data_IF_848852555410
#
_entry.id   IF_848852555410
#
_cell.length_a   1.000
_cell.length_b   1.000
_cell.length_c   1.000
_cell.angle_alpha   90.00
_cell.angle_beta   90.00
_cell.angle_gamma   90.00
#
_symmetry.space_group_name_H-M   'P 1'
#
loop_
_entity.id
_entity.type
_entity.pdbx_description
1 polymer ?
#
# COMPACT_ATOMS: atom_id res chain seq x y z
N UNK A 1 6.76 -92.52 -25.29
CA UNK A 1 7.91 -92.28 -25.05
C UNK A 1 8.18 -90.99 -24.71
N UNK A 2 8.92 -90.25 -23.69
CA UNK A 2 9.86 -89.15 -23.58
C UNK A 2 9.24 -87.75 -24.44
N UNK A 3 8.93 -86.63 -23.89
CA UNK A 3 9.29 -86.01 -22.53
C UNK A 3 8.51 -84.78 -22.46
N UNK A 4 8.67 -84.39 -21.26
CA UNK A 4 8.29 -83.02 -20.66
C UNK A 4 9.44 -81.83 -21.23
N UNK A 5 8.71 -80.37 -21.33
CA UNK A 5 9.54 -78.95 -20.93
C UNK A 5 9.75 -77.76 -21.80
N UNK A 6 8.95 -77.27 -21.30
CA UNK A 6 9.01 -75.76 -21.19
C UNK A 6 10.55 -74.75 -21.56
N UNK A 7 10.45 -74.10 -22.32
CA UNK A 7 11.11 -72.67 -22.64
C UNK A 7 10.15 -71.32 -22.79
N UNK A 8 10.58 -70.56 -21.93
CA UNK A 8 10.19 -69.12 -22.04
C UNK A 8 10.67 -68.13 -23.05
N UNK A 9 10.04 -66.74 -22.86
CA UNK A 9 11.05 -65.91 -23.19
C UNK A 9 10.79 -64.79 -24.92
N UNK A 10 10.37 -63.91 -24.60
CA UNK A 10 10.57 -62.46 -25.54
C UNK A 10 9.86 -61.67 -24.92
N UNK A 11 10.46 -60.31 -24.22
CA UNK A 11 11.00 -59.37 -24.15
C UNK A 11 9.66 -58.18 -24.45
N UNK A 12 9.56 -57.29 -23.43
CA UNK A 12 9.27 -56.19 -23.85
C UNK A 12 10.21 -55.28 -24.07
N UNK A 13 9.77 -54.35 -25.28
CA UNK A 13 10.47 -52.83 -25.21
C UNK A 13 9.88 -51.99 -25.89
N UNK A 14 9.47 -50.85 -25.44
CA UNK A 14 8.57 -49.60 -25.61
C UNK A 14 9.78 -48.74 -26.70
N UNK A 15 8.65 -47.82 -27.57
CA UNK A 15 8.70 -47.05 -27.60
C UNK A 15 7.66 -46.15 -28.77
N UNK A 16 6.93 -45.52 -28.68
CA UNK A 16 7.04 -44.30 -29.78
C UNK A 16 6.25 -42.84 -29.24
N UNK A 17 7.24 -42.29 -30.20
CA UNK A 17 7.53 -40.76 -29.40
C UNK A 17 6.38 -39.93 -30.21
N UNK A 18 5.67 -39.01 -29.07
CA UNK A 18 4.42 -38.42 -29.67
C UNK A 18 5.71 -36.81 -29.99
N UNK A 19 5.45 -36.57 -31.05
CA UNK A 19 5.62 -35.47 -32.16
C UNK A 19 4.43 -34.54 -32.18
N UNK A 20 4.82 -33.45 -31.62
CA UNK A 20 3.57 -32.29 -31.75
C UNK A 20 2.91 -32.24 -33.41
N UNK A 21 2.01 -31.64 -33.26
CA UNK A 21 1.42 -31.36 -34.50
C UNK A 21 -0.08 -30.14 -34.11
N UNK A 22 0.61 -28.42 -33.78
CA UNK A 22 0.00 -27.34 -33.52
C UNK A 22 -1.15 -27.01 -34.58
N UNK A 23 -2.09 -26.43 -34.41
CA UNK A 23 -3.46 -26.01 -35.75
C UNK A 23 -3.73 -24.93 -35.14
N UNK A 24 -3.90 -23.80 -35.88
CA UNK A 24 -4.21 -22.37 -35.17
C UNK A 24 -5.49 -21.70 -34.77
N UNK A 25 -5.14 -20.76 -33.93
CA UNK A 25 -6.17 -20.28 -33.61
C UNK A 25 -6.61 -18.91 -34.35
N UNK A 26 -8.03 -19.15 -35.13
CA UNK A 26 -8.39 -18.06 -36.14
C UNK A 26 -9.41 -17.08 -35.06
N UNK A 27 -9.42 -15.68 -35.11
CA UNK A 27 -10.04 -14.27 -35.49
C UNK A 27 -11.20 -14.30 -34.83
N UNK A 28 -10.85 -13.82 -33.36
CA UNK A 28 -12.50 -12.93 -32.90
C UNK A 28 -12.36 -11.42 -33.00
N UNK A 29 -12.02 -10.47 -34.15
CA UNK A 29 -11.74 -8.93 -33.86
C UNK A 29 -12.83 -9.02 -34.39
N UNK A 30 -14.02 -8.19 -34.08
CA UNK A 30 -14.85 -7.08 -34.57
C UNK A 30 -15.83 -7.28 -33.29
N UNK A 31 -15.97 -6.02 -32.73
CA UNK A 31 -16.47 -4.61 -32.92
C UNK A 31 -16.13 -3.94 -31.50
N UNK A 32 -15.65 -2.87 -31.96
CA UNK A 32 -15.35 -1.63 -30.59
C UNK A 32 -16.20 -0.70 -31.44
N UNK A 33 -17.37 -0.06 -30.76
CA UNK A 33 -18.15 0.89 -31.36
C UNK A 33 -17.55 1.69 -30.38
N UNK A 34 -17.64 3.28 -31.45
CA UNK A 34 -17.06 4.29 -30.78
C UNK A 34 -17.88 4.85 -30.09
N UNK A 35 -17.22 5.32 -28.37
CA UNK A 35 -17.61 6.55 -28.17
C UNK A 35 -16.59 7.66 -26.96
N UNK A 36 -17.12 8.67 -28.18
CA UNK A 36 -15.84 9.19 -28.06
C UNK A 36 -16.34 10.74 -27.06
N UNK A 37 -15.41 10.64 -25.91
CA UNK A 37 -16.00 11.85 -24.87
C UNK A 37 -15.94 13.30 -25.33
N UNK A 38 -17.22 13.72 -25.55
CA UNK A 38 -17.64 15.13 -25.90
C UNK A 38 -16.77 16.01 -25.01
N UNK A 39 -15.57 17.02 -25.06
CA UNK A 39 -15.00 18.03 -25.08
C UNK A 39 -15.44 19.05 -25.40
N UNK A 40 -16.83 19.71 -24.07
CA UNK A 40 -17.20 21.03 -24.72
C UNK A 40 -16.64 21.67 -23.63
N UNK A 41 -15.75 22.92 -23.84
CA UNK A 41 -15.87 24.21 -23.63
C UNK A 41 -15.68 25.00 -22.34
N UNK A 42 -15.00 25.33 -22.20
CA UNK A 42 -14.86 26.38 -21.21
C UNK A 42 -13.49 27.30 -21.66
N UNK A 43 -13.23 27.88 -22.89
CA UNK A 43 -11.92 29.00 -22.32
C UNK A 43 -12.58 30.26 -22.94
N UNK A 44 -12.06 31.21 -22.32
CA UNK A 44 -12.43 32.62 -22.55
C UNK A 44 -13.27 33.55 -22.25
N UNK A 45 -13.36 34.33 -20.81
CA UNK A 45 -12.93 35.51 -20.43
C UNK A 45 -12.60 36.21 -19.66
N UNK A 46 -11.23 36.35 -19.91
CA UNK A 46 -11.24 38.20 -20.13
C UNK A 46 -9.97 38.63 -18.81
N UNK A 47 -9.26 39.27 -19.35
CA UNK A 47 -8.16 39.79 -18.42
C UNK A 47 -8.49 40.62 -19.06
N UNK A 48 -8.76 42.14 -17.58
CA UNK A 48 -8.60 43.60 -18.22
C UNK A 48 -7.98 44.38 -16.69
N UNK A 49 -7.22 44.79 -16.91
CA UNK A 49 -6.42 45.81 -15.77
C UNK A 49 -7.64 46.79 -15.47
N UNK A 50 -7.45 47.22 -13.92
CA UNK A 50 -7.51 48.89 -13.27
C UNK A 50 -6.68 48.91 -12.05
N UNK A 51 -6.10 49.93 -12.43
CA UNK A 51 -4.91 50.85 -11.25
C UNK A 51 -5.73 51.59 -10.91
N UNK A 52 -5.95 51.69 -9.74
CA UNK A 52 -5.89 53.22 -9.08
C UNK A 52 -5.36 53.26 -7.83
N UNK A 53 -4.46 53.37 -7.16
CA UNK A 53 -3.69 54.89 -6.81
C UNK A 53 -4.83 55.07 -5.85
N UNK A 54 -4.23 55.17 -4.59
CA UNK A 54 -4.32 56.69 -3.36
C UNK A 54 -2.60 56.69 -2.63
N UNK A 55 -2.13 57.65 -2.68
CA UNK A 55 -1.41 58.49 -2.20
C UNK A 55 -0.99 58.91 -1.38
N UNK A 56 0.55 58.71 -0.06
CA UNK A 56 1.56 59.41 -0.03
C UNK A 56 1.18 60.04 1.53
N UNK A 57 1.62 60.23 2.40
CA UNK A 57 2.58 60.90 2.94
C UNK A 57 3.13 60.32 4.13
N UNK A 58 4.29 60.45 4.63
CA UNK A 58 5.32 61.78 4.84
C UNK A 58 6.68 61.02 5.82
N UNK A 59 7.63 60.99 4.97
CA UNK A 59 9.14 61.48 5.01
C UNK A 59 9.85 61.39 6.46
N UNK A 60 11.26 60.82 5.99
CA UNK A 60 12.51 61.85 6.20
C UNK A 60 13.00 61.46 7.61
N UNK A 61 14.18 61.31 8.11
CA UNK A 61 15.60 61.72 7.13
C UNK A 61 16.74 61.24 8.10
N UNK A 62 17.97 60.39 7.73
CA UNK A 62 19.01 60.59 7.32
C UNK A 62 19.78 60.38 8.65
N UNK A 63 21.05 59.80 8.74
CA UNK A 63 22.34 59.64 8.11
C UNK A 63 23.40 59.15 9.04
N UNK A 64 24.30 58.27 8.77
CA UNK A 64 25.55 58.06 9.26
C UNK A 64 26.49 58.84 10.33
N UNK A 65 26.89 58.20 11.09
CA UNK A 65 28.35 57.74 11.31
C UNK A 65 28.88 56.75 11.69
N UNK A 66 30.35 57.37 11.58
CA UNK A 66 31.33 55.44 11.27
C UNK A 66 31.94 55.21 12.80
N UNK A 67 32.41 53.88 12.78
CA UNK A 67 33.60 53.77 13.49
C UNK A 67 33.90 53.20 14.69
N UNK A 68 34.60 52.10 14.76
CA UNK A 68 35.16 51.59 16.03
C UNK A 68 35.42 50.67 17.27
N UNK A 69 35.07 49.47 16.74
CA UNK A 69 35.17 48.62 18.17
C UNK A 69 35.94 48.61 19.41
N UNK A 70 35.15 48.50 20.51
CA UNK A 70 36.61 47.12 21.12
C UNK A 70 35.56 45.95 21.35
N UNK A 71 36.62 44.97 20.88
CA UNK A 71 36.20 43.48 21.76
C UNK A 71 35.74 43.97 22.94
N UNK A 72 34.91 42.94 23.41
CA UNK A 72 34.85 42.20 25.04
C UNK A 72 34.04 40.85 24.90
N UNK A 73 34.87 39.99 24.92
CA UNK A 73 34.26 38.53 25.07
C UNK A 73 33.29 37.81 26.37
N UNK A 74 32.24 38.40 25.26
CA UNK A 74 31.14 37.55 26.46
C UNK A 74 31.57 35.90 26.46
N UNK A 75 31.66 35.51 27.77
CA UNK A 75 31.75 33.94 27.99
C UNK A 75 30.51 32.92 27.93
N UNK A 76 30.40 31.90 27.71
CA UNK A 76 29.00 31.29 27.43
C UNK A 76 28.43 31.18 29.19
N UNK A 77 27.34 31.45 28.84
CA UNK A 77 26.18 31.48 30.00
C UNK A 77 25.94 30.01 30.26
N UNK A 78 26.26 29.64 31.10
CA UNK A 78 25.76 28.08 31.06
C UNK A 78 24.55 27.87 31.41
N UNK A 79 23.98 27.25 30.63
CA UNK A 79 22.16 27.19 30.98
C UNK A 79 21.84 26.38 32.54
N UNK A 80 20.83 27.05 32.95
CA UNK A 80 20.33 26.21 34.13
C UNK A 80 19.76 25.04 33.97
N UNK A 81 20.30 24.55 35.09
CA UNK A 81 19.63 22.99 35.00
C UNK A 81 18.21 22.72 34.62
N UNK A 82 17.37 23.81 34.87
CA UNK A 82 15.89 23.73 34.35
C UNK A 82 16.04 23.77 32.64
N UNK A 83 16.59 24.91 31.91
CA UNK A 83 16.57 25.40 30.85
C UNK A 83 17.58 24.07 30.40
N UNK A 84 18.21 23.18 31.04
CA UNK A 84 18.90 22.28 30.58
C UNK A 84 18.26 20.81 30.48
N UNK A 85 17.05 20.83 30.98
CA UNK A 85 16.32 19.84 31.46
C UNK A 85 15.11 20.21 30.23
N UNK A 86 14.56 21.17 29.75
CA UNK A 86 13.33 21.99 29.38
C UNK A 86 14.19 21.69 27.84
N UNK A 87 15.34 21.59 27.44
CA UNK A 87 15.94 21.69 25.86
C UNK A 87 16.05 20.41 25.51
N UNK A 88 16.36 19.14 26.68
CA UNK A 88 16.52 18.09 26.28
C UNK A 88 14.96 17.32 26.39
N UNK A 89 13.98 17.71 26.69
CA UNK A 89 12.36 17.26 26.82
C UNK A 89 12.22 17.61 25.42
N UNK A 90 12.37 18.90 24.66
CA UNK A 90 11.63 19.52 23.58
C UNK A 90 12.82 18.67 22.50
N UNK A 91 14.19 18.41 22.95
CA UNK A 91 15.04 17.47 21.72
C UNK A 91 14.33 16.16 21.73
N UNK A 92 13.89 15.62 23.15
CA UNK A 92 13.42 14.29 23.30
C UNK A 92 12.13 13.95 22.46
N UNK A 93 10.91 15.52 22.37
CA UNK A 93 9.89 15.35 21.89
C UNK A 93 10.00 15.14 19.98
N UNK A 94 11.35 16.36 19.79
CA UNK A 94 11.45 16.03 18.38
C UNK A 94 11.69 14.85 17.61
N UNK A 95 12.01 13.60 18.67
CA UNK A 95 12.51 12.40 17.87
C UNK A 95 11.27 11.49 18.32
N UNK A 96 10.03 11.68 18.56
CA UNK A 96 8.93 11.15 18.99
C UNK A 96 8.91 10.04 17.76
N UNK A 97 9.52 8.61 18.05
CA UNK A 97 9.20 7.33 17.01
C UNK A 97 7.98 7.12 16.66
N UNK A 98 8.17 7.44 15.33
CA UNK A 98 6.87 7.11 13.98
C UNK A 98 6.48 6.04 13.69
N UNK A 99 6.88 4.64 14.21
CA UNK A 99 6.92 3.49 14.23
C UNK A 99 6.73 2.70 15.16
N UNK A 100 6.05 2.73 16.07
CA UNK A 100 5.03 2.03 17.44
C UNK A 100 4.38 1.01 16.59
N UNK A 101 4.47 -0.15 16.95
CA UNK A 101 3.92 -1.47 16.57
C UNK A 101 1.97 -0.86 17.05
N UNK A 102 1.34 -0.98 16.24
CA UNK A 102 -0.16 -0.91 16.52
C UNK A 102 -0.82 -2.06 16.63
N UNK A 103 -1.20 -2.78 17.61
CA UNK A 103 -1.87 -3.88 17.49
C UNK A 103 -3.80 -3.24 17.57
N UNK A 104 -4.26 -3.96 16.57
CA UNK A 104 -6.13 -4.03 16.57
C UNK A 104 -6.36 -5.36 16.51
N UNK A 105 -7.34 -5.31 17.32
CA UNK A 105 -8.63 -6.95 16.99
C UNK A 105 -9.66 -6.45 16.19
N UNK A 106 -9.85 -7.18 15.15
CA UNK A 106 -10.84 -6.97 13.90
C UNK A 106 -11.49 -8.22 13.63
N UNK A 107 -13.07 -7.39 13.33
CA UNK A 107 -13.86 -9.07 13.42
C UNK A 107 -13.69 -9.12 12.03
N UNK A 108 -14.18 -10.60 11.85
CA UNK A 108 -14.01 -11.46 10.69
C UNK A 108 -15.41 -11.34 10.30
N UNK A 109 -15.62 -10.88 8.69
CA UNK A 109 -16.36 -10.51 8.13
C UNK A 109 -16.53 -11.17 6.69
N UNK A 110 -17.59 -11.32 6.16
CA UNK A 110 -17.36 -11.91 4.60
C UNK A 110 -17.55 -10.33 4.00
N UNK A 111 -16.72 -10.29 2.58
CA UNK A 111 -16.61 -8.60 2.48
C UNK A 111 -16.88 -9.47 0.78
N UNK A 112 -16.83 -8.59 -0.11
CA UNK A 112 -17.03 -8.64 -1.80
C UNK A 112 -16.01 -7.77 -2.49
N UNK A 113 -15.71 -8.75 -3.20
CA UNK A 113 -15.16 -7.93 -4.63
C UNK A 113 -15.64 -6.90 -4.97
N UNK A 114 -15.14 -6.39 -6.43
CA UNK A 114 -15.89 -5.30 -7.06
C UNK A 114 -16.82 -6.57 -8.78
N UNK A 115 -15.83 -7.48 -8.72
CA UNK A 115 -16.43 -8.94 -9.38
C UNK A 115 -18.25 -9.47 -8.41
N UNK A 116 -18.01 -9.29 -7.19
CA UNK A 116 -19.69 -9.72 -6.22
C UNK A 116 -18.42 -11.06 -6.00
N UNK A 117 -17.31 -11.18 -6.04
CA UNK A 117 -16.90 -12.62 -5.06
C UNK A 117 -16.56 -12.56 -3.86
N UNK A 118 -17.44 -13.18 -2.80
CA UNK A 118 -16.65 -13.33 -1.88
C UNK A 118 -15.39 -13.71 -1.09
N UNK A 119 -14.96 -12.95 -0.12
CA UNK A 119 -13.58 -13.46 0.62
C UNK A 119 -13.86 -13.42 2.55
N UNK A 120 -13.40 -13.37 2.74
CA UNK A 120 -12.75 -12.89 4.58
C UNK A 120 -12.03 -12.04 4.58
N UNK A 121 -12.41 -11.00 5.55
CA UNK A 121 -11.24 -10.18 6.23
C UNK A 121 -11.98 -9.39 7.20
N UNK A 122 -10.70 -8.32 7.44
CA UNK A 122 -11.29 -7.71 8.96
C UNK A 122 -11.30 -6.28 8.30
N UNK A 123 -12.54 -5.15 8.51
CA UNK A 123 -12.30 -3.74 8.07
C UNK A 123 -11.76 -3.10 9.16
N UNK A 124 -10.86 -1.58 8.59
CA UNK A 124 -10.02 -1.15 9.64
C UNK A 124 -10.53 0.67 9.45
N UNK A 125 -10.59 0.94 10.10
CA UNK A 125 -11.09 2.42 10.84
C UNK A 125 -9.69 3.18 9.45
N UNK A 126 -10.42 4.45 9.32
CA UNK A 126 -9.89 5.34 8.95
C UNK A 126 -9.21 6.24 10.14
N UNK A 127 -9.50 6.05 11.55
CA UNK A 127 -8.87 6.94 12.78
C UNK A 127 -7.29 5.82 12.85
N UNK A 128 -7.85 5.14 12.62
CA UNK A 128 -6.54 3.66 12.70
C UNK A 128 -5.67 3.80 11.74
N UNK A 129 -5.80 4.53 10.61
CA UNK A 129 -4.50 4.54 9.18
C UNK A 129 -4.42 5.89 9.29
N UNK A 130 -4.75 6.57 9.91
CA UNK A 130 -4.88 8.26 9.75
C UNK A 130 -3.00 8.87 9.57
N UNK A 131 -2.23 8.04 10.64
CA UNK A 131 -0.41 8.10 10.70
C UNK A 131 -0.02 8.02 9.19
N UNK A 132 -0.60 6.53 8.75
CA UNK A 132 -0.05 5.52 7.87
C UNK A 132 -0.39 6.42 7.05
N UNK A 133 -1.54 7.24 6.55
CA UNK A 133 -1.83 7.28 5.16
C UNK A 133 -1.47 9.58 5.09
N UNK A 134 -0.99 9.70 6.24
CA UNK A 134 -0.45 11.09 6.37
C UNK A 134 1.23 10.66 5.53
N UNK A 135 1.68 9.98 5.85
CA UNK A 135 2.81 9.42 5.78
C UNK A 135 2.98 8.86 4.04
N UNK A 136 2.03 8.38 3.35
CA UNK A 136 1.91 7.99 2.36
C UNK A 136 1.64 8.84 1.72
N UNK A 137 1.33 10.14 2.03
CA UNK A 137 0.43 11.44 1.05
C UNK A 137 2.19 12.43 1.45
N UNK A 138 2.87 12.68 2.46
CA UNK A 138 4.25 13.06 2.67
C UNK A 138 5.04 12.40 1.35
N UNK A 139 4.62 10.97 0.92
CA UNK A 139 5.79 10.54 0.35
C UNK A 139 5.62 10.21 -1.18
N UNK A 140 4.41 10.80 -1.74
CA UNK A 140 3.67 11.08 -2.83
C UNK A 140 3.55 12.44 -3.32
N UNK A 141 3.16 13.28 -2.45
CA UNK A 141 2.64 14.96 -2.72
C UNK A 141 1.44 14.69 -2.79
N UNK A 142 0.71 16.19 -2.76
CA UNK A 142 -0.54 16.24 -2.74
C UNK A 142 -1.59 15.52 -3.87
N UNK A 143 -1.13 15.44 -5.29
CA UNK A 143 -1.60 15.24 -6.37
C UNK A 143 -1.66 13.88 -6.80
N UNK A 144 -0.80 13.34 -6.36
CA UNK A 144 -0.36 11.33 -6.71
C UNK A 144 -0.82 11.04 -5.49
N UNK A 145 -0.67 11.70 -4.49
CA UNK A 145 -1.45 10.99 -3.19
C UNK A 145 -3.41 10.25 -3.52
N UNK A 146 -3.97 12.06 -4.05
CA UNK A 146 -5.30 11.80 -4.96
C UNK A 146 -5.40 11.11 -5.50
N UNK A 147 -4.55 10.72 -6.79
CA UNK A 147 -4.75 9.22 -7.58
C UNK A 147 -4.68 8.30 -7.25
N UNK A 148 -3.35 7.90 -6.38
CA UNK A 148 -3.27 6.72 -5.52
C UNK A 148 -4.82 6.05 -4.75
N UNK A 149 -5.12 7.19 -3.90
CA UNK A 149 -6.17 7.15 -2.93
C UNK A 149 -7.64 6.40 -4.18
N UNK A 150 -7.33 7.20 -5.29
CA UNK A 150 -8.69 6.87 -6.14
C UNK A 150 -8.72 6.14 -6.82
N UNK A 151 -8.01 4.88 -7.35
CA UNK A 151 -7.58 3.94 -7.33
C UNK A 151 -7.66 2.74 -6.42
N UNK A 152 -7.09 2.79 -5.23
CA UNK A 152 -8.05 1.99 -4.45
C UNK A 152 -9.12 1.79 -3.86
N UNK A 153 -9.69 2.88 -3.32
CA UNK A 153 -10.75 3.44 -3.51
C UNK A 153 -12.16 3.02 -4.18
N UNK A 154 -11.62 3.15 -5.65
CA UNK A 154 -12.44 2.40 -6.74
C UNK A 154 -12.39 0.71 -6.54
N UNK A 155 -10.64 0.64 -6.46
CA UNK A 155 -11.28 -1.39 -6.20
C UNK A 155 -11.74 -2.01 -5.21
N UNK A 156 -11.42 -1.00 -4.11
CA UNK A 156 -12.30 -1.88 -2.24
C UNK A 156 -13.38 -0.83 -2.00
N UNK A 157 -13.86 -0.24 -2.43
CA UNK A 157 -15.85 0.24 -1.95
C UNK A 157 -15.30 1.24 -1.25
N UNK A 158 -14.12 2.23 -1.23
CA UNK A 158 -13.97 2.96 -0.69
C UNK A 158 -13.77 2.55 1.13
N UNK A 159 -13.19 1.35 1.30
CA UNK A 159 -13.22 0.34 2.36
C UNK A 159 -11.58 0.35 2.53
N UNK A 160 -11.26 0.08 3.83
CA UNK A 160 -10.10 -0.46 4.46
C UNK A 160 -9.98 -1.93 4.83
N UNK A 161 -9.37 -2.60 4.57
CA UNK A 161 -9.46 -4.30 4.93
C UNK A 161 -8.27 -4.86 4.88
N UNK A 162 -8.16 -5.83 5.89
CA UNK A 162 -7.13 -6.74 5.53
C UNK A 162 -8.03 -8.35 4.93
N UNK A 163 -7.28 -8.78 4.35
CA UNK A 163 -7.55 -10.15 3.42
C UNK A 163 -7.11 -11.14 4.11
N UNK A 164 -8.02 -12.08 5.14
CA UNK A 164 -7.95 -13.11 5.21
C UNK A 164 -8.17 -14.66 4.97
N UNK A 165 -8.70 -14.47 3.82
CA UNK A 165 -9.09 -15.44 3.02
C UNK A 165 -9.27 -14.81 1.72
N UNK A 166 -8.48 -14.66 0.23
CA UNK A 166 -9.20 -13.93 -0.46
C UNK A 166 -10.09 -15.02 -1.35
N UNK A 167 -10.64 -14.15 -2.47
CA UNK A 167 -11.66 -14.83 -2.91
C UNK A 167 -11.75 -15.98 -3.78
N UNK A 168 -10.53 -16.52 -4.25
CA UNK A 168 -10.19 -17.31 -5.36
C UNK A 168 -10.34 -18.54 -4.04
N UNK A 169 -8.98 -18.07 -2.82
CA UNK A 169 -9.03 -19.39 -1.97
C UNK A 169 -10.44 -19.56 -0.92
N UNK A 170 -11.62 -18.44 -1.14
CA UNK A 170 -12.69 -18.41 -0.44
C UNK A 170 -13.92 -19.76 -0.96
N UNK A 171 -13.30 -19.53 -2.46
CA UNK A 171 -14.32 -20.71 -3.15
C UNK A 171 -14.27 -22.51 -3.13
N UNK A 172 -12.56 -22.39 -2.67
CA UNK A 172 -11.72 -23.81 -2.53
C UNK A 172 -12.24 -24.71 -1.01
N UNK A 173 -12.21 -23.27 -0.01
CA UNK A 173 -12.35 -23.85 1.74
C UNK A 173 -13.66 -24.57 1.99
N UNK A 174 -13.64 -25.14 2.47
CA UNK A 174 -14.75 -26.31 3.31
C UNK A 174 -15.72 -25.62 4.49
N UNK A 175 -16.67 -24.95 3.77
CA UNK A 175 -17.77 -23.81 4.51
C UNK A 175 -18.26 -24.83 5.34
N UNK A 176 -18.56 -25.80 5.55
CA UNK A 176 -19.30 -26.51 6.39
C UNK A 176 -18.49 -27.03 7.16
N UNK A 177 -16.96 -26.79 7.58
CA UNK A 177 -16.41 -26.99 9.12
C UNK A 177 -15.66 -25.90 9.39
N UNK A 178 -16.27 -24.74 8.82
CA UNK A 178 -15.47 -23.17 9.29
C UNK A 178 -16.01 -22.57 10.35
N UNK A 179 -15.69 -23.03 11.53
CA UNK A 179 -15.06 -22.54 12.84
C UNK A 179 -14.45 -21.64 13.36
N UNK A 180 -14.80 -20.09 12.51
CA UNK A 180 -14.17 -19.50 12.64
C UNK A 180 -14.03 -18.44 14.17
N UNK A 181 -12.91 -17.96 14.68
CA UNK A 181 -12.81 -17.14 16.12
C UNK A 181 -14.07 -15.81 15.09
N UNK A 182 -15.03 -15.22 16.64
CA UNK A 182 -15.62 -13.69 15.76
C UNK A 182 -14.08 -12.86 15.52
N UNK A 183 -12.89 -12.86 15.63
CA UNK A 183 -11.88 -11.85 16.03
C UNK A 183 -10.83 -12.48 15.56
N UNK A 184 -9.95 -11.49 15.38
CA UNK A 184 -8.46 -11.80 14.83
C UNK A 184 -7.70 -10.90 15.30
N UNK A 185 -6.48 -10.80 16.03
CA UNK A 185 -5.58 -9.65 16.26
C UNK A 185 -4.56 -9.59 14.78
N UNK A 186 -4.15 -8.26 14.98
CA UNK A 186 -3.30 -7.65 13.78
C UNK A 186 -2.61 -6.50 14.01
N UNK A 187 -1.05 -6.81 13.86
CA UNK A 187 -0.21 -5.97 14.47
C UNK A 187 0.37 -5.33 13.22
N UNK A 188 0.13 -3.90 13.20
CA UNK A 188 0.74 -2.75 12.53
C UNK A 188 1.95 -2.20 12.55
N UNK A 189 2.53 -2.53 11.19
CA UNK A 189 4.45 -2.13 11.81
C UNK A 189 4.41 -0.73 10.66
N UNK A 190 4.37 -0.28 9.85
CA UNK A 190 4.98 0.47 9.20
C UNK A 190 4.34 0.74 7.72
N UNK A 191 4.74 1.73 7.05
CA UNK A 191 4.55 2.02 5.50
C UNK A 191 5.40 1.10 4.81
N UNK A 192 4.78 -0.09 3.95
CA UNK A 192 5.22 -0.62 3.37
C UNK A 192 5.84 -0.10 1.78
N UNK A 193 6.50 -0.34 0.74
CA UNK A 193 6.01 -0.07 -1.18
C UNK A 193 6.37 -1.51 -1.15
N UNK A 194 5.86 -1.60 -2.38
CA UNK A 194 6.55 -2.26 -3.74
C UNK A 194 6.61 -1.59 -5.14
N UNK A 195 7.27 -1.72 -5.99
CA UNK A 195 7.53 -0.81 -7.36
C UNK A 195 7.83 -2.59 -8.34
N UNK A 196 7.30 -2.55 -9.74
CA UNK A 196 7.19 -3.29 -10.69
C UNK A 196 7.14 -2.49 -11.66
N UNK A 197 7.83 -2.15 -12.79
CA UNK A 197 7.85 -1.40 -13.87
C UNK A 197 7.30 0.09 -13.32
N UNK A 198 6.48 0.16 -14.39
CA UNK A 198 4.98 1.51 -13.88
C UNK A 198 4.83 1.50 -12.86
N UNK A 199 4.59 0.52 -12.20
CA UNK A 199 3.41 0.28 -10.75
C UNK A 199 4.11 0.59 -9.82
N UNK A 200 3.41 0.82 -8.78
CA UNK A 200 3.61 1.14 -7.33
C UNK A 200 2.31 1.36 -6.70
N UNK A 201 2.60 0.06 -5.53
CA UNK A 201 1.71 -0.13 -4.41
C UNK A 201 1.89 0.14 -3.30
N UNK A 202 1.78 1.18 -2.62
CA UNK A 202 1.62 1.12 -1.10
C UNK A 202 0.46 0.74 -0.49
N UNK A 203 0.97 0.36 1.20
CA UNK A 203 0.19 -0.46 2.09
C UNK A 203 0.90 -0.54 3.42
N UNK A 204 0.01 -0.15 4.55
CA UNK A 204 0.67 -0.74 5.83
C UNK A 204 0.79 -2.29 5.56
N UNK A 205 2.27 -2.48 5.98
CA UNK A 205 2.93 -3.72 6.80
C UNK A 205 2.02 -4.06 8.23
N UNK A 206 1.43 -5.52 7.75
CA UNK A 206 0.95 -6.00 9.01
C UNK A 206 1.27 -7.97 9.31
N UNK A 207 1.67 -7.81 10.34
CA UNK A 207 1.61 -9.44 11.31
C UNK A 207 0.29 -9.74 12.18
N UNK A 208 0.03 -10.85 11.77
CA UNK A 208 -1.08 -11.60 12.12
C UNK A 208 -0.76 -12.72 12.94
N UNK A 209 -0.61 -13.22 13.75
CA UNK A 209 -0.28 -14.73 14.60
C UNK A 209 -1.49 -15.87 14.08
N UNK A 210 -2.93 -14.93 15.02
CA UNK A 210 -4.24 -15.26 14.65
C UNK A 210 -4.38 -15.95 13.64
N UNK A 211 -4.42 -14.68 12.56
CA UNK A 211 -4.56 -14.98 10.95
C UNK A 211 -4.02 -15.84 10.67
N UNK A 212 -2.26 -16.02 10.86
CA UNK A 212 -2.14 -17.38 10.26
C UNK A 212 -2.42 -18.55 10.92
N UNK A 213 -2.55 -18.77 12.20
CA UNK A 213 -3.27 -19.81 12.66
C UNK A 213 -4.65 -20.15 12.22
N UNK A 214 -5.74 -19.08 11.94
CA UNK A 214 -6.70 -19.26 10.95
C UNK A 214 -6.68 -20.57 9.72
N UNK A 215 -5.81 -19.43 8.42
CA UNK A 215 -5.15 -20.38 7.66
C UNK A 215 -4.76 -21.87 7.66
N UNK A 216 -3.77 -21.98 8.62
CA UNK A 216 -3.83 -23.27 9.10
C UNK A 216 -4.64 -24.26 8.56
N UNK A 217 -5.38 -23.79 9.91
CA UNK A 217 -6.62 -24.54 9.97
C UNK A 217 -7.81 -24.94 8.81
N UNK A 218 -7.37 -23.66 8.06
CA UNK A 218 -8.29 -23.73 6.58
C UNK A 218 -7.79 -24.40 5.39
N UNK A 219 -6.35 -24.93 5.44
CA UNK A 219 -5.27 -25.77 4.82
C UNK A 219 -5.09 -24.79 3.99
N UNK A 220 -4.78 -23.52 4.47
CA UNK A 220 -3.87 -22.48 3.40
C UNK A 220 -2.80 -22.18 3.65
N UNK A 221 -1.63 -21.71 2.83
CA UNK A 221 -0.95 -21.21 2.64
C UNK A 221 -0.41 -20.05 3.59
N UNK A 222 0.57 -19.78 4.27
CA UNK A 222 0.87 -18.45 4.70
C UNK A 222 1.13 -17.58 3.63
N UNK A 223 1.04 -16.32 4.20
CA UNK A 223 0.72 -14.93 3.25
C UNK A 223 0.76 -13.99 4.47
N UNK A 224 1.23 -12.67 3.30
CA UNK A 224 1.51 -11.23 4.31
C UNK A 224 0.06 -10.57 4.23
N UNK A 225 0.30 -10.02 5.26
CA UNK A 225 -0.53 -9.33 5.79
C UNK A 225 -0.47 -8.20 5.81
N UNK A 226 -1.44 -7.20 5.04
CA UNK A 226 -1.49 -6.04 4.57
C UNK A 226 -2.33 -5.20 4.80
N UNK A 227 -2.71 -3.76 4.52
CA UNK A 227 -3.50 -2.59 4.12
C UNK A 227 -3.49 -2.20 3.06
N UNK A 228 -3.64 -1.79 1.82
CA UNK A 228 -3.28 -1.32 0.66
C UNK A 228 -4.12 -0.13 1.06
N UNK A 229 -3.09 0.90 0.89
CA UNK A 229 -3.54 2.44 1.10
C UNK A 229 -3.37 3.31 -0.22
N UNK A 230 -3.04 2.53 -1.54
CA UNK A 230 -2.96 3.38 -2.90
C UNK A 230 -1.92 2.63 -2.98
N UNK A 231 -2.07 2.56 -4.86
CA UNK A 231 -1.25 1.69 -6.07
C UNK A 231 -1.69 2.42 -7.10
N UNK A 232 -1.00 2.51 -8.28
CA UNK A 232 -1.24 3.40 -9.40
C UNK A 232 -0.33 2.19 -10.73
N UNK A 233 -0.62 2.08 -11.93
CA UNK A 233 -2.14 2.42 -12.33
C UNK A 233 -2.72 0.84 -11.81
N UNK A 234 -2.50 -0.16 -11.26
CA UNK A 234 -2.78 -1.18 -10.67
C UNK A 234 -2.38 -1.59 -9.60
N UNK A 235 -2.92 -2.66 -8.42
CA UNK A 235 -1.95 -3.19 -7.45
C UNK A 235 -1.46 -4.67 -8.62
N UNK A 236 0.27 -4.47 -7.44
CA UNK A 236 0.87 -5.65 -7.94
C UNK A 236 0.09 -6.62 -6.85
N UNK A 237 0.72 -7.83 -7.53
CA UNK A 237 0.08 -9.23 -7.15
C UNK A 237 1.15 -10.35 -7.32
N UNK A 238 1.67 -11.09 -6.51
CA UNK A 238 2.34 -12.08 -6.36
C UNK A 238 3.99 -11.85 -5.76
N UNK A 239 4.16 -10.63 -5.86
CA UNK A 239 5.31 -10.17 -4.85
C UNK A 239 4.87 -10.06 -3.27
N UNK A 240 6.07 -10.67 -2.74
CA UNK A 240 6.15 -10.00 -1.02
C UNK A 240 5.65 -8.47 -0.59
N UNK A 241 4.51 -8.48 0.36
CA UNK A 241 4.44 -7.32 1.22
C UNK A 241 5.01 -7.33 2.32
N UNK A 242 5.53 -8.23 2.98
CA UNK A 242 6.40 -8.64 4.48
C UNK A 242 6.61 -7.35 4.91
N UNK A 243 7.29 -7.47 6.01
CA UNK A 243 8.40 -6.79 6.76
C UNK A 243 9.82 -6.49 5.70
N UNK A 244 10.26 -6.87 5.27
CA UNK A 244 11.16 -6.74 3.68
C UNK A 244 10.75 -5.60 2.94
N UNK A 245 9.71 -5.40 2.90
CA UNK A 245 9.61 -3.77 1.88
C UNK A 245 8.96 -2.70 2.87
N UNK A 246 8.97 -2.79 4.23
CA UNK A 246 8.94 -1.76 5.10
C UNK A 246 9.92 -0.29 4.63
N UNK A 247 9.35 1.03 4.22
CA UNK A 247 10.05 1.81 3.96
C UNK A 247 10.89 2.50 4.85
N UNK A 248 12.48 2.74 4.94
CA UNK A 248 13.25 2.91 6.29
C UNK A 248 13.28 4.57 5.94
N UNK A 249 12.78 5.62 6.95
CA UNK A 249 12.62 6.76 7.31
C UNK A 249 13.95 6.96 7.61
#
# INVERSE_FOLDING_TARGET
>A
MNKKIYWAVIIMITTLANSAIATPLTEHLAVIQEKKPLVQSLEQVAITTELAHINNDKSTNISTHAEVSPKLAAKPQKATPLARVLAQSENKLSAETFNKDKTLSLEISELRDNSGLVYLGGKISLADLSLYLKQLKSALGEEQYAIYRQYQAARDQQTFHITLVNPYEYQTINKTQLKLPKQFRVVLHGLGRVENDEKKSYFVVASSADGQFIRQNLLLKNKDFHVTLGFYPDDIYGVSKGQDTLIKQ
#
